data_IF_573934393683
#
_entry.id   IF_573934393683
#
_cell.length_a   1.000
_cell.length_b   1.000
_cell.length_c   1.000
_cell.angle_alpha   90.00
_cell.angle_beta   90.00
_cell.angle_gamma   90.00
#
_symmetry.space_group_name_H-M   'P 1'
#
loop_
_entity.id
_entity.type
_entity.pdbx_description
1 polymer ?
#
# COMPACT_ATOMS: atom_id res chain seq x y z
N UNK A 1 -2.67 29.43 7.57
CA UNK A 1 -3.26 28.21 8.17
C UNK A 1 -2.65 27.15 6.39
N UNK A 2 -0.89 26.50 7.15
CA UNK A 2 -0.50 26.07 6.19
C UNK A 2 -1.30 24.83 5.63
N UNK A 3 -1.70 25.04 4.01
CA UNK A 3 -1.81 23.93 3.20
C UNK A 3 -0.61 22.91 3.16
N UNK A 4 0.30 21.97 4.24
CA UNK A 4 0.81 21.19 3.57
C UNK A 4 0.67 20.09 2.64
N UNK A 5 1.34 20.80 1.19
CA UNK A 5 1.20 19.94 0.52
C UNK A 5 2.21 18.80 0.54
N UNK A 6 1.81 17.49 1.37
CA UNK A 6 1.84 16.20 1.29
C UNK A 6 3.06 16.18 -0.13
N UNK A 7 4.15 16.33 -0.13
CA UNK A 7 5.29 15.85 -1.07
C UNK A 7 5.64 14.44 -0.55
N UNK A 8 4.42 13.63 -0.54
CA UNK A 8 3.97 12.22 0.07
C UNK A 8 5.08 11.32 -1.10
N UNK A 9 6.27 11.72 -1.30
CA UNK A 9 7.14 10.13 -2.43
C UNK A 9 6.34 9.07 -1.51
N UNK A 10 5.74 7.94 -2.47
CA UNK A 10 5.28 6.67 -1.69
C UNK A 10 6.36 6.13 -1.15
N UNK A 11 6.90 5.81 0.32
CA UNK A 11 7.93 4.50 0.29
C UNK A 11 7.39 3.40 -0.34
N UNK A 12 8.69 2.31 -0.17
CA UNK A 12 8.58 1.38 -1.62
C UNK A 12 7.51 0.30 -0.63
N UNK A 13 7.02 0.62 0.15
CA UNK A 13 5.98 -0.59 1.07
C UNK A 13 5.10 -0.31 0.01
N UNK A 14 4.72 1.68 0.49
CA UNK A 14 3.40 1.92 -0.77
C UNK A 14 3.73 1.43 -1.96
N UNK A 15 4.43 1.94 -2.78
CA UNK A 15 4.81 1.95 -4.00
C UNK A 15 4.19 0.43 -4.41
N UNK A 16 4.85 -0.49 -3.54
CA UNK A 16 4.76 -2.03 -3.85
C UNK A 16 2.83 -1.85 -3.71
N UNK A 17 2.32 -1.37 -3.00
CA UNK A 17 0.87 -1.70 -2.77
C UNK A 17 0.14 -1.09 -3.62
N UNK A 18 0.57 0.31 -4.06
CA UNK A 18 0.06 0.92 -5.43
C UNK A 18 -0.27 -0.03 -6.60
N UNK A 19 0.86 -0.81 -7.25
CA UNK A 19 1.71 -1.52 -7.94
C UNK A 19 1.22 -2.89 -7.72
N UNK A 20 0.63 -3.20 -6.68
CA UNK A 20 0.26 -4.65 -6.98
C UNK A 20 -1.53 -4.51 -7.17
N UNK A 21 -2.00 -3.84 -6.64
CA UNK A 21 -3.72 -2.87 -7.01
C UNK A 21 -3.46 -2.89 -8.38
N UNK A 22 -2.45 -2.23 -9.04
CA UNK A 22 -2.90 -2.01 -10.50
C UNK A 22 -2.34 -2.97 -11.32
N UNK A 23 -1.67 -4.55 -10.84
CA UNK A 23 -1.74 -5.46 -11.59
C UNK A 23 -2.86 -6.79 -11.37
N UNK A 24 -3.16 -6.20 -10.14
CA UNK A 24 -4.50 -6.88 -9.75
C UNK A 24 -5.87 -7.08 -10.71
N UNK A 25 -5.86 -7.74 -11.87
CA UNK A 25 -6.81 -8.11 -13.20
C UNK A 25 -8.55 -8.50 -12.24
N UNK A 26 -8.19 -9.22 -10.94
CA UNK A 26 -9.44 -10.00 -11.01
C UNK A 26 -9.88 -9.64 -9.78
N UNK A 27 -9.34 -8.77 -8.79
CA UNK A 27 -10.12 -8.29 -7.12
C UNK A 27 -8.82 -7.95 -6.78
N UNK A 28 -8.89 -8.25 -5.09
CA UNK A 28 -7.69 -8.04 -4.25
C UNK A 28 -6.51 -8.47 -4.52
N UNK A 29 -5.70 -7.94 -4.43
CA UNK A 29 -3.80 -8.58 -4.68
C UNK A 29 -3.99 -9.54 -3.30
N UNK A 30 -3.32 -10.85 -3.36
CA UNK A 30 -2.64 -11.87 -2.56
C UNK A 30 -1.97 -11.10 -1.69
N UNK A 31 -1.63 -10.03 -0.42
CA UNK A 31 -1.36 -9.84 0.68
C UNK A 31 -0.51 -11.08 1.09
N UNK A 32 -0.87 -12.01 1.71
CA UNK A 32 -0.07 -13.37 1.95
C UNK A 32 1.05 -13.77 1.19
N UNK A 33 1.15 -13.45 -0.26
CA UNK A 33 2.02 -13.97 -1.48
C UNK A 33 3.23 -12.64 -1.37
N UNK A 34 2.55 -11.42 -1.52
CA UNK A 34 3.34 -10.24 -1.57
C UNK A 34 4.26 -10.21 -0.62
N UNK A 35 3.45 -10.18 0.83
CA UNK A 35 4.35 -10.43 2.12
C UNK A 35 5.39 -10.74 2.12
N UNK A 36 5.25 -12.48 1.74
CA UNK A 36 6.38 -13.42 1.56
C UNK A 36 7.40 -12.81 0.77
N UNK A 37 6.93 -12.28 -0.36
CA UNK A 37 8.23 -12.10 -1.91
C UNK A 37 8.87 -11.02 -1.06
N UNK A 38 8.84 -10.57 -0.69
CA UNK A 38 9.38 -8.85 -0.32
C UNK A 38 9.50 -9.17 1.19
N UNK A 39 9.37 -10.49 1.78
CA UNK A 39 10.47 -10.70 2.96
C UNK A 39 9.66 -9.94 4.19
N UNK A 40 8.51 -8.96 4.11
CA UNK A 40 7.98 -8.49 5.15
C UNK A 40 6.79 -9.21 5.97
N UNK A 41 6.91 -9.13 7.46
CA UNK A 41 5.75 -9.19 7.68
C UNK A 41 4.34 -8.83 7.22
N UNK A 42 3.14 -9.66 7.46
CA UNK A 42 1.79 -9.32 6.85
C UNK A 42 1.23 -8.61 7.33
N UNK A 43 1.53 -8.69 8.96
CA UNK A 43 0.57 -7.37 9.75
C UNK A 43 1.39 -6.39 9.16
N UNK A 44 1.95 -6.26 8.96
CA UNK A 44 2.77 -4.86 8.82
C UNK A 44 2.18 -4.08 7.55
N UNK A 45 1.89 -5.27 6.22
CA UNK A 45 2.25 -4.69 5.51
C UNK A 45 0.45 -4.37 5.14
N UNK A 46 -0.61 -5.21 5.80
CA UNK A 46 -2.10 -4.93 6.34
C UNK A 46 -2.27 -3.80 6.83
N UNK A 47 -1.65 -3.56 7.89
CA UNK A 47 -1.38 -2.15 8.62
C UNK A 47 -1.47 -1.31 7.84
N UNK A 48 0.04 -0.95 6.68
CA UNK A 48 0.11 -0.24 5.80
C UNK A 48 -1.32 -0.22 4.65
N UNK A 49 -1.59 -0.65 4.03
CA UNK A 49 -2.90 -0.91 3.28
C UNK A 49 -3.90 -0.54 4.21
N UNK A 50 -4.49 -0.87 5.36
CA UNK A 50 -5.15 0.22 5.76
C UNK A 50 -4.94 1.95 6.21
N UNK A 51 -3.49 2.17 6.78
CA UNK A 51 -3.50 3.45 6.66
C UNK A 51 -3.84 3.99 5.28
N UNK A 52 -3.07 3.24 4.53
CA UNK A 52 -3.25 4.35 2.82
C UNK A 52 -5.02 4.43 2.58
N UNK A 53 -5.65 3.19 2.39
CA UNK A 53 -7.42 3.48 3.01
C UNK A 53 -7.96 4.55 3.19
N UNK A 54 -7.51 5.05 4.88
CA UNK A 54 -7.51 5.82 5.69
C UNK A 54 -7.21 6.99 5.52
N UNK A 55 -5.93 7.34 4.82
CA UNK A 55 -5.81 8.50 4.36
C UNK A 55 -6.46 8.76 2.82
N UNK A 56 -6.92 7.82 1.73
CA UNK A 56 -7.70 7.88 0.56
C UNK A 56 -6.78 8.15 -0.69
N UNK A 57 -5.34 7.41 -0.33
CA UNK A 57 -4.07 7.00 -1.08
C UNK A 57 -4.83 5.49 -2.01
N UNK A 58 -5.67 4.76 -1.67
CA UNK A 58 -6.06 3.88 -2.22
C UNK A 58 -7.75 3.66 -2.15
N UNK A 59 -8.37 2.80 -2.70
CA UNK A 59 -9.57 2.67 -2.45
C UNK A 59 -10.03 1.10 -2.60
#
# INVERSE_FOLDING_TARGET
MSTAKFDLQPTKVEKLILESIRTARLGLPDWGAIAKEQHIALDYLMSRVDWMRRVGMIK
#
